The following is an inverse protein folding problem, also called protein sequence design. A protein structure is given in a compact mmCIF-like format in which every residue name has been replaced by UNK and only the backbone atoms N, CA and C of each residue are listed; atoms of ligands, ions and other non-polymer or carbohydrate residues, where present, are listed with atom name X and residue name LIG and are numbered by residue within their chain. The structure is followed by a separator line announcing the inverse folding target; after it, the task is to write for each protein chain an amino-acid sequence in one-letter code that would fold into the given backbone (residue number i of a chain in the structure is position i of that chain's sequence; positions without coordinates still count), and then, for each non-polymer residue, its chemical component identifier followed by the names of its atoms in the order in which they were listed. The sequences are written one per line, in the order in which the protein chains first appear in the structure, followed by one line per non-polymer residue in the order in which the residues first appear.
data_IF_908940627874
#
_entry.id   IF_908940627874
#
_cell.length_a   1.000
_cell.length_b   1.000
_cell.length_c   1.000
_cell.angle_alpha   90.00
_cell.angle_beta   90.00
_cell.angle_gamma   90.00
#
_symmetry.space_group_name_H-M   'P 1'
#
loop_
_entity.id
_entity.type
_entity.pdbx_description
1 polymer ?
#
# COMPACT_ATOMS: atom_id res chain seq x y z
N UNK A 1 14.77 -9.60 -11.82
CA UNK A 1 14.62 -8.08 -12.89
C UNK A 1 14.82 -6.81 -12.64
N UNK A 2 14.49 -5.81 -13.37
CA UNK A 2 14.51 -4.65 -13.57
C UNK A 2 12.76 -3.97 -12.87
N UNK A 3 13.27 -3.03 -11.88
CA UNK A 3 11.83 -2.94 -11.42
C UNK A 3 11.65 -1.33 -12.50
N UNK A 4 10.32 -1.18 -12.65
CA UNK A 4 10.15 0.05 -13.48
C UNK A 4 9.12 0.69 -12.81
N UNK A 5 8.11 -0.10 -12.66
CA UNK A 5 6.27 0.04 -11.63
C UNK A 5 6.39 -0.10 -10.31
N UNK A 6 5.91 0.67 -9.47
CA UNK A 6 5.82 -0.40 -8.04
C UNK A 6 5.16 -1.44 -8.06
N UNK A 7 4.67 -1.63 -8.95
CA UNK A 7 3.76 -3.37 -9.23
C UNK A 7 4.68 -4.19 -9.42
N UNK A 8 5.69 -3.79 -9.91
CA UNK A 8 7.13 -4.76 -9.89
C UNK A 8 7.69 -5.43 -8.65
N UNK A 9 7.24 -4.86 -7.90
CA UNK A 9 8.10 -4.96 -6.60
C UNK A 9 6.95 -6.17 -6.00
N UNK A 10 8.25 -7.33 -5.77
CA UNK A 10 7.19 -8.74 -4.81
C UNK A 10 6.65 -8.71 -3.75
N UNK A 11 7.52 -7.60 -2.90
CA UNK A 11 6.15 -7.54 -1.91
C UNK A 11 5.01 -6.51 -2.13
N UNK A 12 5.14 -5.87 -3.01
CA UNK A 12 3.23 -5.17 -2.96
C UNK A 12 2.60 -5.66 -3.57
N UNK A 13 3.18 -7.24 -4.33
CA UNK A 13 2.08 -7.98 -5.19
C UNK A 13 1.56 -9.17 -3.83
N UNK A 14 2.76 -9.60 -2.74
CA UNK A 14 1.90 -10.09 -1.48
C UNK A 14 1.39 -9.09 -1.04
N UNK A 15 1.39 -7.69 -0.86
CA UNK A 15 0.41 -7.55 -0.32
C UNK A 15 -0.91 -6.92 -1.13
N UNK A 16 -0.91 -7.01 -2.32
CA UNK A 16 -2.27 -7.29 -3.31
C UNK A 16 -3.04 -8.48 -2.59
N UNK A 17 -2.44 -9.59 -2.74
CA UNK A 17 -2.97 -11.02 -2.61
C UNK A 17 -3.60 -10.79 -1.00
N UNK A 18 -2.77 -10.32 0.11
CA UNK A 18 -3.19 -10.42 1.22
C UNK A 18 -4.61 -9.05 1.34
N UNK A 19 -4.04 -8.16 0.97
CA UNK A 19 -5.64 -7.31 0.66
C UNK A 19 -6.81 -8.10 -0.10
N UNK A 20 -6.72 -8.22 -1.32
CA UNK A 20 -7.49 -9.24 -1.57
C UNK A 20 -7.95 -10.77 -0.53
N UNK A 21 -7.30 -10.99 -0.14
CA UNK A 21 -8.15 -12.02 0.97
C UNK A 21 -8.81 -11.55 2.09
N UNK A 22 -8.34 -9.92 2.69
CA UNK A 22 -8.80 -9.35 3.48
C UNK A 22 -10.33 -8.78 3.29
N UNK A 23 -10.39 -8.53 1.86
CA UNK A 23 -11.35 -8.54 1.07
C UNK A 23 -12.58 -9.78 0.89
N UNK A 24 -12.02 -10.51 0.63
CA UNK A 24 -13.14 -12.34 0.26
C UNK A 24 -13.07 -12.27 2.17
N UNK A 25 -12.92 -12.38 3.16
CA UNK A 25 -12.56 -12.78 4.14
C UNK A 25 -14.04 -12.02 4.58
N UNK A 26 -13.94 -10.70 4.73
CA UNK A 26 -14.62 -9.25 5.29
C UNK A 26 -15.91 -9.28 4.06
N UNK A 27 -16.12 -9.58 3.44
CA UNK A 27 -17.59 -10.22 2.38
C UNK A 27 -18.36 -10.91 3.35
N UNK A 28 -17.54 -11.98 3.44
CA UNK A 28 -18.36 -13.50 4.76
C UNK A 28 -19.05 -12.74 5.71
N UNK A 29 -20.87 -13.74 5.96
CA UNK A 29 -21.52 -13.29 7.10
C UNK A 29 -21.04 -12.88 8.37
N UNK A 30 -21.62 -12.09 8.76
CA UNK A 30 -20.80 -11.85 10.21
C UNK A 30 -20.25 -10.71 10.27
N UNK A 31 -19.26 -10.60 9.50
CA UNK A 31 -18.76 -9.47 8.82
C UNK A 31 -19.07 -8.10 8.31
N UNK A 32 -19.54 -8.42 7.38
CA UNK A 32 -20.51 -7.83 6.36
C UNK A 32 -21.25 -6.73 7.01
N UNK A 33 -22.02 -7.02 8.04
CA UNK A 33 -22.69 -5.97 9.10
C UNK A 33 -22.31 -5.28 9.86
N UNK A 34 -21.05 -5.15 10.64
CA UNK A 34 -20.10 -4.66 11.33
C UNK A 34 -19.18 -3.15 10.16
N UNK A 35 -19.74 -2.50 9.70
CA UNK A 35 -19.34 -1.51 8.32
C UNK A 35 -17.75 -1.05 9.42
N UNK A 36 -18.01 -0.90 10.37
CA UNK A 36 -16.74 0.56 11.02
C UNK A 36 -15.53 -0.59 10.92
N UNK A 37 -15.71 -2.02 11.81
CA UNK A 37 -14.09 -2.96 11.59
C UNK A 37 -13.88 -3.30 10.02
N UNK A 38 -14.98 -3.69 9.36
CA UNK A 38 -14.97 -4.30 8.02
C UNK A 38 -13.87 -3.26 7.42
N UNK A 39 -14.65 -1.87 7.08
CA UNK A 39 -13.91 -0.77 6.47
C UNK A 39 -12.05 -0.15 6.78
N UNK A 40 -12.11 -0.21 8.78
CA UNK A 40 -10.96 -0.23 9.18
C UNK A 40 -10.08 -1.05 8.82
N UNK A 41 -9.98 -2.59 8.84
CA UNK A 41 -9.26 -3.90 8.33
C UNK A 41 -9.26 -3.54 6.66
N UNK A 42 -10.03 -3.31 6.12
CA UNK A 42 -9.81 -3.53 4.41
C UNK A 42 -8.72 -1.94 4.42
N UNK A 43 -9.50 -0.68 5.09
CA UNK A 43 -7.97 0.34 4.82
C UNK A 43 -6.50 -0.27 5.39
N UNK A 44 -6.50 -1.13 6.71
CA UNK A 44 -5.26 -1.05 6.90
C UNK A 44 -4.74 -2.31 6.14
N UNK A 45 -5.45 -3.18 5.19
CA UNK A 45 -4.84 -4.13 4.10
C UNK A 45 -4.14 -3.19 2.50
N UNK A 46 -4.77 -2.12 2.10
CA UNK A 46 -4.42 -0.98 1.16
C UNK A 46 -3.72 -0.59 1.48
N UNK A 47 -3.49 -0.20 2.78
CA UNK A 47 -2.02 1.03 3.15
C UNK A 47 -0.84 0.51 2.77
N UNK A 48 -0.76 -0.87 2.92
CA UNK A 48 0.56 -1.83 2.57
C UNK A 48 0.78 -1.51 1.23
N UNK A 49 0.09 -1.31 0.27
CA UNK A 49 0.22 -1.45 -1.17
C UNK A 49 0.81 0.61 -1.50
N UNK A 50 -0.15 1.18 -0.71
CA UNK A 50 -0.25 2.75 -1.06
C UNK A 50 1.31 3.19 -0.35
N UNK A 51 1.95 2.26 0.90
CA UNK A 51 3.60 2.77 1.75
C UNK A 51 4.48 2.60 0.49
N UNK A 52 4.27 1.65 -0.48
CA UNK A 52 5.03 1.02 -1.19
C UNK A 52 4.94 1.61 -2.48
N UNK A 53 3.94 1.56 -3.08
CA UNK A 53 3.58 2.52 -3.79
C UNK A 53 4.31 4.25 -3.60
N UNK A 54 3.75 4.81 -2.39
CA UNK A 54 4.36 6.30 -2.01
C UNK A 54 5.98 5.98 -1.94
N UNK A 55 6.32 5.18 -1.53
CA UNK A 55 8.40 5.20 -1.44
C UNK A 55 8.86 4.85 -2.64
N UNK A 56 8.17 4.14 -3.31
CA UNK A 56 8.78 3.83 -4.78
C UNK A 56 8.53 5.09 -5.90
N UNK A 57 7.61 5.99 -5.45
CA UNK A 57 7.89 7.22 -6.06
C UNK A 57 8.30 8.62 -5.11
N UNK A 58 8.74 8.46 -4.19
CA UNK A 58 9.91 9.42 -3.58
C UNK A 58 11.00 8.42 -3.74
N UNK A 59 11.67 7.61 -4.18
CA UNK A 59 13.27 7.61 -4.31
C UNK A 59 12.70 8.11 -5.68
N UNK A 60 12.30 8.13 -6.85
CA UNK A 60 12.42 8.66 -7.72
C UNK A 60 12.87 10.54 -8.29
N UNK A 61 12.58 11.50 -7.37
CA UNK A 61 12.92 12.74 -7.82
C UNK A 61 12.78 13.74 -6.41
N UNK A 62 12.23 13.71 -4.98
CA UNK A 62 11.83 15.08 -4.43
C UNK A 62 12.73 15.13 -3.45
N UNK A 63 12.71 14.43 -2.35
CA UNK A 63 13.42 14.86 -0.87
C UNK A 63 14.99 14.53 -0.62
N UNK A 64 15.34 13.72 -1.93
CA UNK A 64 16.55 14.23 -1.85
C UNK A 64 17.16 15.35 -2.71
N UNK A 65 16.40 16.05 -3.72
CA UNK A 65 16.79 17.34 -4.37
C UNK A 65 16.86 18.22 -3.17
N UNK A 66 15.08 18.29 -2.46
CA UNK A 66 15.06 19.10 -1.13
C UNK A 66 16.13 18.93 -0.45
N UNK A 67 16.36 17.94 0.27
CA UNK A 67 17.58 18.15 1.12
C UNK A 67 18.67 18.56 0.83
N UNK A 68 19.43 18.22 -0.53
CA UNK A 68 20.70 19.07 -1.36
C UNK A 68 20.10 21.02 -1.79
N UNK A 69 18.94 21.33 -1.12
CA UNK A 69 18.81 22.77 -1.42
C UNK A 69 18.83 23.86 -0.03
N UNK A 70 18.53 22.65 0.97
CA UNK A 70 18.04 23.48 2.41
C UNK A 70 19.32 23.07 2.64
N UNK A 71 20.29 24.20 2.58
CA UNK A 71 21.43 24.68 3.33
C UNK A 71 20.86 26.02 4.61
N UNK A 72 20.96 25.79 5.37
CA UNK A 72 21.82 26.53 6.27
C UNK A 72 23.20 26.32 6.61
#
# INVERSE_FOLDING_TARGET
MKIEHFEDIEVWQEARELCKFVFELTQGNGFSNDYRFRDQIRAAAGSIMYNIAEGYERDGNKEFIQFLYEKD
#
